data_IF_312030796133
#
_entry.id   IF_312030796133
#
_cell.length_a   1.000
_cell.length_b   1.000
_cell.length_c   1.000
_cell.angle_alpha   90.00
_cell.angle_beta   90.00
_cell.angle_gamma   90.00
#
_symmetry.space_group_name_H-M   'P 1'
#
loop_
_entity.id
_entity.type
_entity.pdbx_description
1 polymer ?
#
# COMPACT_ATOMS: atom_id res chain seq x y z
N UNK A 1 24.73 9.41 -58.68
CA UNK A 1 25.78 9.44 -57.42
C UNK A 1 24.92 9.06 -56.40
N UNK A 2 24.92 7.87 -55.99
CA UNK A 2 24.36 6.91 -54.79
C UNK A 2 24.69 7.41 -53.53
N UNK A 3 23.98 7.42 -52.68
CA UNK A 3 24.51 7.14 -50.97
C UNK A 3 23.24 6.65 -50.19
N UNK A 4 23.39 5.18 -49.90
CA UNK A 4 22.78 4.30 -49.31
C UNK A 4 23.23 4.30 -47.91
N UNK A 5 22.29 4.52 -47.06
CA UNK A 5 22.75 4.49 -45.56
C UNK A 5 21.99 3.13 -44.49
N UNK A 6 22.93 2.54 -44.25
CA UNK A 6 22.52 1.12 -44.00
C UNK A 6 21.80 0.85 -42.66
N UNK A 7 20.38 0.59 -42.39
CA UNK A 7 19.84 -0.37 -41.26
C UNK A 7 21.30 -0.99 -40.34
N UNK A 8 21.26 -0.63 -39.09
CA UNK A 8 22.08 -1.15 -38.57
C UNK A 8 20.95 -1.80 -36.75
N UNK A 9 20.19 -2.89 -37.35
CA UNK A 9 19.89 -3.72 -36.07
C UNK A 9 20.48 -4.40 -35.17
N UNK A 10 20.18 -3.73 -33.95
CA UNK A 10 20.97 -4.07 -32.28
C UNK A 10 19.89 -4.90 -31.62
N UNK A 11 20.60 -6.87 -32.05
CA UNK A 11 19.49 -7.43 -31.60
C UNK A 11 20.78 -7.79 -29.74
N UNK A 12 20.48 -7.47 -29.35
CA UNK A 12 20.94 -7.77 -27.68
C UNK A 12 20.44 -8.90 -27.05
N UNK A 13 21.39 -9.74 -27.29
CA UNK A 13 20.87 -11.57 -26.94
C UNK A 13 20.99 -11.29 -25.02
N UNK A 14 19.68 -12.09 -25.22
CA UNK A 14 18.91 -12.27 -23.54
C UNK A 14 20.51 -13.57 -23.15
N UNK A 15 21.21 -13.41 -22.28
CA UNK A 15 21.91 -14.68 -21.60
C UNK A 15 21.26 -15.33 -20.33
N UNK A 16 20.50 -15.97 -20.46
CA UNK A 16 19.84 -16.96 -19.44
C UNK A 16 21.23 -17.51 -18.50
N UNK A 17 21.40 -17.04 -17.31
CA UNK A 17 22.63 -17.96 -16.57
C UNK A 17 21.67 -18.82 -15.60
N UNK A 18 21.44 -20.17 -16.03
CA UNK A 18 21.06 -20.85 -15.18
C UNK A 18 21.70 -21.51 -14.51
N UNK A 19 21.65 -21.34 -13.00
CA UNK A 19 22.08 -21.65 -11.99
C UNK A 19 21.62 -22.90 -11.40
N UNK A 20 21.91 -24.18 -11.37
CA UNK A 20 21.93 -25.06 -10.99
C UNK A 20 22.38 -25.51 -9.91
N UNK A 21 21.12 -25.48 -8.72
CA UNK A 21 21.53 -25.76 -6.95
C UNK A 21 21.52 -27.06 -7.58
N UNK A 22 22.30 -27.73 -6.79
CA UNK A 22 22.23 -29.13 -6.09
C UNK A 22 21.72 -29.83 -5.31
N UNK A 23 20.48 -30.80 -5.02
CA UNK A 23 20.22 -31.16 -3.76
C UNK A 23 21.29 -31.69 -2.60
N UNK A 24 21.80 -30.56 -1.33
CA UNK A 24 22.24 -31.61 -0.34
C UNK A 24 21.43 -32.78 0.23
N UNK A 25 22.49 -33.99 -0.21
CA UNK A 25 21.71 -35.13 0.76
C UNK A 25 22.19 -35.39 1.98
N UNK A 26 20.86 -34.90 2.74
CA UNK A 26 21.70 -34.86 4.39
C UNK A 26 21.42 -36.34 4.97
N UNK A 27 22.73 -37.09 5.33
CA UNK A 27 22.32 -38.25 6.29
C UNK A 27 21.78 -38.57 6.82
N UNK A 28 21.04 -39.71 7.02
CA UNK A 28 20.48 -40.38 7.92
C UNK A 28 21.23 -40.58 8.98
N UNK A 29 21.42 -40.25 10.26
CA UNK A 29 21.74 -40.69 11.18
C UNK A 29 21.38 -40.56 12.70
N UNK A 30 20.51 -41.92 13.04
CA UNK A 30 20.52 -42.24 14.43
C UNK A 30 19.71 -42.09 15.14
N UNK A 31 19.20 -42.78 16.25
CA UNK A 31 17.91 -42.69 17.19
C UNK A 31 18.43 -42.64 18.67
N UNK A 32 17.39 -42.68 19.20
CA UNK A 32 17.03 -42.99 20.66
C UNK A 32 17.93 -41.57 21.46
N UNK A 33 16.88 -40.79 21.95
CA UNK A 33 16.80 -39.82 23.32
C UNK A 33 15.83 -40.53 24.05
N UNK A 34 15.49 -40.89 25.30
CA UNK A 34 15.04 -41.00 26.67
C UNK A 34 14.13 -40.13 26.63
N UNK A 35 12.77 -40.93 27.08
CA UNK A 35 11.32 -40.04 27.73
C UNK A 35 12.17 -39.71 28.76
N UNK A 36 12.18 -38.19 29.31
CA UNK A 36 12.02 -37.73 30.46
C UNK A 36 10.29 -37.51 31.07
N UNK A 37 9.98 -37.83 31.95
CA UNK A 37 8.39 -37.73 32.52
C UNK A 37 8.34 -36.32 32.68
N UNK A 38 7.24 -35.55 32.51
CA UNK A 38 7.04 -34.04 33.10
C UNK A 38 6.98 -33.78 34.32
N UNK A 39 7.83 -32.92 35.03
CA UNK A 39 8.43 -32.54 36.56
C UNK A 39 7.42 -31.29 36.00
N UNK A 40 5.77 -31.22 37.07
CA UNK A 40 4.89 -31.00 37.50
C UNK A 40 5.69 -29.58 37.82
N UNK A 41 5.91 -28.50 37.26
CA UNK A 41 6.21 -27.26 37.29
C UNK A 41 4.90 -26.34 38.13
N UNK A 42 5.32 -26.14 39.72
CA UNK A 42 4.41 -25.62 40.27
C UNK A 42 4.30 -24.10 39.53
N UNK A 43 2.96 -23.46 39.80
CA UNK A 43 2.12 -22.15 39.14
C UNK A 43 3.01 -21.30 39.97
N UNK A 44 3.64 -19.93 39.37
CA UNK A 44 4.21 -19.03 40.11
C UNK A 44 3.19 -18.29 40.46
N UNK A 45 3.01 -17.98 41.46
CA UNK A 45 2.26 -16.88 42.59
C UNK A 45 2.07 -15.42 41.79
N UNK A 46 0.78 -15.05 41.45
CA UNK A 46 0.20 -13.83 40.51
C UNK A 46 0.72 -12.76 41.58
N UNK A 47 1.51 -11.83 41.01
CA UNK A 47 1.98 -10.80 41.92
C UNK A 47 0.91 -9.78 42.37
N UNK A 48 0.27 -9.13 43.27
CA UNK A 48 -1.23 -8.58 43.08
C UNK A 48 -1.14 -7.19 42.12
N UNK A 49 -2.22 -7.34 41.01
CA UNK A 49 -1.66 -5.62 40.27
C UNK A 49 -2.39 -4.54 41.28
N UNK A 50 -1.41 -3.28 40.92
CA UNK A 50 -1.91 -2.08 41.46
C UNK A 50 -2.72 -1.66 41.21
N UNK A 51 -3.93 -1.38 42.13
CA UNK A 51 -5.02 -0.62 41.45
C UNK A 51 -4.28 1.01 41.12
N UNK A 52 -4.61 0.85 39.70
CA UNK A 52 -4.58 2.27 39.36
C UNK A 52 -5.70 2.72 39.11
N UNK A 53 -5.79 3.67 40.04
CA UNK A 53 -7.05 4.85 40.27
C UNK A 53 -7.20 5.46 38.70
N UNK A 54 -7.75 5.16 38.11
CA UNK A 54 -8.57 5.80 36.67
C UNK A 54 -9.00 7.18 36.72
N UNK A 55 -8.18 8.28 36.81
CA UNK A 55 -9.10 9.92 37.23
C UNK A 55 -9.21 9.85 35.21
N UNK A 56 -10.77 9.70 34.78
CA UNK A 56 -11.21 9.94 34.10
C UNK A 56 -11.97 11.40 34.03
N UNK A 57 -11.17 12.21 33.39
CA UNK A 57 -11.73 13.72 32.99
C UNK A 57 -12.37 13.96 31.99
N UNK A 58 -13.22 14.31 31.30
CA UNK A 58 -13.52 14.27 29.50
C UNK A 58 -13.25 15.19 29.45
N UNK A 59 -12.11 15.42 28.61
CA UNK A 59 -11.34 16.49 27.55
C UNK A 59 -12.57 16.85 26.27
N UNK A 60 -13.58 17.28 26.82
CA UNK A 60 -14.35 17.83 25.47
C UNK A 60 -13.82 18.89 24.45
N UNK A 61 -12.75 18.19 23.14
CA UNK A 61 -12.51 19.33 22.31
C UNK A 61 -12.69 19.33 21.34
N UNK A 62 -14.04 19.89 20.96
CA UNK A 62 -14.35 19.46 19.60
C UNK A 62 -13.93 20.70 18.85
N UNK A 63 -13.18 20.76 18.02
CA UNK A 63 -12.57 21.50 17.29
C UNK A 63 -12.97 21.21 15.38
N UNK A 64 -14.31 21.29 15.38
CA UNK A 64 -14.92 21.67 13.80
C UNK A 64 -13.57 22.73 13.34
N UNK A 65 -12.62 21.10 12.50
CA UNK A 65 -11.78 22.07 11.30
C UNK A 65 -12.82 22.09 9.82
N UNK A 66 -12.41 23.32 9.23
CA UNK A 66 -13.21 23.52 8.54
C UNK A 66 -12.86 22.65 7.26
N UNK A 67 -14.16 22.15 6.31
CA UNK A 67 -13.96 21.54 5.02
C UNK A 67 -13.01 21.34 4.43
N UNK A 68 -12.45 20.89 3.95
CA UNK A 68 -11.34 21.15 2.54
C UNK A 68 -12.03 21.31 1.34
N UNK A 69 -11.75 22.28 1.26
CA UNK A 69 -12.18 23.57 -0.16
C UNK A 69 -11.91 21.88 -1.12
N UNK A 70 -13.27 22.31 -1.74
CA UNK A 70 -13.21 21.58 -3.27
C UNK A 70 -12.17 22.01 -4.20
N UNK A 71 -10.98 21.47 -4.11
CA UNK A 71 -10.02 21.86 -5.33
C UNK A 71 -10.63 21.77 -6.62
N UNK A 72 -11.52 22.78 -7.07
CA UNK A 72 -12.06 22.68 -8.52
C UNK A 72 -10.53 22.40 -9.76
N UNK A 73 -9.79 20.71 -10.33
CA UNK A 73 -9.10 20.48 -11.21
C UNK A 73 -9.95 21.17 -12.69
N UNK A 74 -9.21 22.59 -12.66
CA UNK A 74 -9.73 23.68 -14.45
C UNK A 74 -8.99 22.22 -15.05
N UNK A 75 -9.49 21.11 -15.61
CA UNK A 75 -9.13 20.24 -16.99
C UNK A 75 -9.53 21.50 -17.71
N UNK A 76 -7.90 21.55 -18.10
CA UNK A 76 -7.55 22.15 -19.55
C UNK A 76 -8.20 21.35 -20.78
N UNK A 77 -9.69 21.76 -21.73
CA UNK A 77 -9.92 21.20 -22.46
C UNK A 77 -8.96 20.72 -23.19
N UNK A 78 -8.84 19.22 -23.53
CA UNK A 78 -7.78 19.02 -24.81
C UNK A 78 -8.08 19.57 -26.22
N UNK A 79 -8.30 20.54 -26.58
CA UNK A 79 -8.49 20.89 -27.97
C UNK A 79 -7.97 19.87 -28.81
N UNK A 80 -9.62 18.93 -29.19
CA UNK A 80 -9.17 18.48 -30.90
C UNK A 80 -8.65 19.04 -31.80
N UNK A 81 -7.79 19.08 -32.23
CA UNK A 81 -7.26 20.15 -33.33
C UNK A 81 -7.50 18.99 -34.73
N UNK A 82 -8.67 19.14 -35.22
CA UNK A 82 -9.18 17.93 -36.41
C UNK A 82 -8.77 18.40 -37.80
N UNK A 83 -8.09 18.77 -37.69
CA UNK A 83 -7.51 19.31 -39.39
C UNK A 83 -6.20 19.40 -39.93
N UNK A 84 -4.97 18.50 -38.75
CA UNK A 84 -3.88 18.30 -39.20
C UNK A 84 -3.41 16.94 -40.29
N UNK A 85 -3.66 17.48 -41.38
CA UNK A 85 -3.19 16.39 -42.63
C UNK A 85 -1.81 15.28 -42.06
N UNK A 86 -1.56 13.97 -42.01
CA UNK A 86 -0.78 13.68 -42.06
C UNK A 86 0.24 13.31 -42.80
N UNK A 87 1.36 14.27 -42.53
CA UNK A 87 2.59 14.09 -42.84
C UNK A 87 3.21 15.38 -42.69
N UNK A 88 2.31 16.78 -41.95
CA UNK A 88 3.15 17.94 -41.82
C UNK A 88 4.23 18.10 -40.49
N UNK A 89 5.67 18.11 -40.42
CA UNK A 89 6.08 17.77 -39.78
C UNK A 89 5.61 18.61 -38.62
N UNK A 90 5.22 18.82 -36.91
CA UNK A 90 4.93 19.44 -35.97
C UNK A 90 5.59 21.33 -36.44
N UNK A 91 4.84 22.12 -37.31
CA UNK A 91 5.17 23.49 -37.00
C UNK A 91 5.14 23.64 -35.66
N UNK A 92 6.57 24.44 -35.54
CA UNK A 92 7.07 25.03 -34.25
C UNK A 92 6.14 26.35 -33.84
N UNK A 93 5.26 26.18 -33.08
CA UNK A 93 4.35 26.87 -32.79
C UNK A 93 4.64 27.80 -32.16
N UNK A 94 4.78 29.18 -32.24
CA UNK A 94 5.15 30.58 -31.56
C UNK A 94 4.21 31.29 -31.34
N UNK A 95 2.95 31.10 -29.86
CA UNK A 95 1.96 31.95 -29.91
C UNK A 95 1.94 33.24 -30.05
N UNK A 96 2.78 34.16 -29.91
CA UNK A 96 3.09 35.27 -30.23
C UNK A 96 3.58 36.22 -31.39
N UNK A 97 3.71 35.51 -32.55
CA UNK A 97 3.88 35.62 -33.83
C UNK A 97 3.21 35.82 -35.16
N UNK A 98 3.54 37.05 -35.26
CA UNK A 98 1.95 36.88 -36.61
C UNK A 98 2.94 35.93 -38.04
N UNK A 99 1.46 35.61 -39.12
CA UNK A 99 2.14 34.85 -39.97
C UNK A 99 3.21 34.80 -41.20
N UNK A 100 4.23 34.45 -41.01
CA UNK A 100 5.51 35.64 -42.06
C UNK A 100 6.47 36.00 -41.00
N UNK A 101 7.20 36.65 -40.14
CA UNK A 101 7.55 37.04 -39.19
C UNK A 101 8.34 36.08 -38.82
N UNK A 102 10.16 36.41 -38.80
CA UNK A 102 11.03 35.41 -38.47
C UNK A 102 11.25 35.56 -37.44
N UNK A 103 11.16 34.36 -36.22
CA UNK A 103 11.37 34.65 -34.70
C UNK A 103 12.92 34.91 -34.36
N UNK A 104 12.86 35.83 -33.37
CA UNK A 104 13.91 36.56 -33.10
C UNK A 104 15.07 35.56 -32.67
N UNK A 105 16.13 35.37 -32.02
CA UNK A 105 17.32 35.06 -31.54
C UNK A 105 16.89 34.86 -29.92
N UNK A 106 16.41 35.55 -30.16
CA UNK A 106 15.71 35.67 -28.39
C UNK A 106 14.10 34.85 -28.35
N UNK A 107 13.34 34.91 -28.89
CA UNK A 107 12.20 34.10 -29.15
C UNK A 107 12.61 32.38 -29.27
N UNK A 108 13.49 32.33 -30.25
CA UNK A 108 14.19 31.08 -30.23
C UNK A 108 15.37 30.60 -29.07
N UNK A 109 16.07 31.11 -28.27
CA UNK A 109 16.44 30.68 -27.58
C UNK A 109 15.35 30.54 -25.97
N UNK A 110 14.18 31.42 -25.76
CA UNK A 110 13.04 31.12 -25.06
C UNK A 110 12.04 29.82 -25.70
N UNK A 111 11.99 29.95 -26.48
CA UNK A 111 11.53 28.24 -27.08
C UNK A 111 12.63 27.45 -27.00
N UNK A 112 13.67 27.32 -26.88
CA UNK A 112 14.46 26.37 -26.28
C UNK A 112 14.21 25.76 -24.70
N UNK A 113 14.77 27.02 -24.13
CA UNK A 113 14.67 27.06 -22.91
C UNK A 113 13.17 26.38 -22.27
N UNK A 114 12.21 27.05 -23.19
CA UNK A 114 11.01 26.46 -21.99
C UNK A 114 10.55 25.33 -22.41
N UNK A 115 10.87 24.64 -23.39
CA UNK A 115 10.32 23.44 -24.34
C UNK A 115 11.18 22.23 -24.14
N UNK A 116 12.66 22.57 -23.85
CA UNK A 116 13.69 21.42 -23.31
C UNK A 116 14.39 21.65 -22.38
N UNK A 117 15.03 22.63 -22.54
CA UNK A 117 16.03 22.80 -20.98
C UNK A 117 15.39 22.63 -19.31
N UNK A 118 14.12 23.55 -19.54
CA UNK A 118 13.44 23.83 -18.11
C UNK A 118 12.76 22.84 -18.12
N UNK A 119 12.10 21.50 -19.12
CA UNK A 119 11.27 20.52 -17.99
C UNK A 119 12.33 19.57 -18.05
N UNK A 120 13.55 19.37 -18.52
CA UNK A 120 14.83 18.56 -18.01
C UNK A 120 15.12 19.22 -16.48
N UNK A 121 15.44 20.26 -16.48
CA UNK A 121 16.05 20.50 -15.09
C UNK A 121 14.73 20.94 -13.76
N UNK A 122 13.41 21.08 -14.39
CA UNK A 122 12.40 20.61 -13.66
C UNK A 122 12.27 19.60 -13.45
N UNK A 123 12.70 18.15 -13.93
CA UNK A 123 12.30 16.64 -13.95
C UNK A 123 13.81 16.28 -12.82
N UNK A 124 14.83 16.86 -13.52
CA UNK A 124 16.27 16.22 -12.51
C UNK A 124 16.70 17.15 -11.77
N UNK A 125 16.29 18.35 -11.26
CA UNK A 125 17.19 19.21 -10.15
C UNK A 125 16.23 20.07 -9.54
N UNK A 126 14.99 20.70 -10.39
CA UNK A 126 14.45 21.90 -9.67
C UNK A 126 12.92 21.77 -9.13
N UNK A 127 12.03 20.71 -9.72
CA UNK A 127 10.99 20.02 -9.15
C UNK A 127 10.19 21.37 -10.24
N UNK A 128 8.78 20.70 -10.11
CA UNK A 128 7.64 21.20 -10.33
C UNK A 128 7.35 22.84 -9.08
N UNK A 129 6.96 23.92 -9.22
CA UNK A 129 6.45 24.98 -8.79
C UNK A 129 5.03 24.55 -7.80
N UNK A 130 4.75 23.76 -8.38
CA UNK A 130 3.77 23.07 -7.46
C UNK A 130 3.71 21.93 -6.08
N UNK A 131 5.00 21.22 -6.30
CA UNK A 131 4.94 20.08 -5.58
C UNK A 131 6.21 21.56 -4.15
N UNK A 132 6.20 22.39 -4.46
CA UNK A 132 6.95 23.01 -3.48
C UNK A 132 5.84 23.76 -2.31
N UNK A 133 4.91 23.50 -2.40
CA UNK A 133 3.80 23.72 -1.37
C UNK A 133 3.88 23.13 -0.08
N UNK A 134 4.76 24.20 0.63
CA UNK A 134 4.96 23.32 2.20
C UNK A 134 3.77 22.78 2.40
N UNK A 135 3.76 21.29 2.88
CA UNK A 135 2.99 20.88 4.11
C UNK A 135 3.10 21.55 5.38
N UNK A 136 1.53 21.54 5.98
CA UNK A 136 1.52 22.23 7.15
C UNK A 136 2.30 20.96 8.05
N UNK A 137 3.01 21.56 9.76
CA UNK A 137 3.75 20.47 10.39
C UNK A 137 2.78 19.21 11.10
N UNK A 138 2.97 18.18 10.70
CA UNK A 138 1.83 16.77 10.82
C UNK A 138 1.15 16.61 9.86
N UNK A 139 0.98 17.27 8.77
CA UNK A 139 0.67 17.05 7.10
C UNK A 139 0.81 15.07 6.95
N UNK A 140 2.02 14.73 7.40
CA UNK A 140 1.67 13.65 6.92
C UNK A 140 1.79 12.16 7.85
N UNK A 141 2.04 12.56 9.08
CA UNK A 141 1.86 11.92 10.28
C UNK A 141 -0.15 11.25 10.38
N UNK A 142 -0.89 12.90 9.86
CA UNK A 142 -1.97 12.66 9.63
C UNK A 142 -2.52 11.88 8.88
N UNK A 143 -1.91 12.14 7.49
CA UNK A 143 -2.17 11.17 6.10
C UNK A 143 -1.71 9.61 6.64
N UNK A 144 -1.07 9.34 7.08
CA UNK A 144 -0.69 7.95 8.15
C UNK A 144 -1.52 7.69 8.63
N UNK A 145 -1.74 8.03 9.46
CA UNK A 145 -2.81 7.63 10.61
C UNK A 145 -4.65 7.41 9.80
N UNK A 146 -4.55 8.72 9.18
CA UNK A 146 -6.34 8.32 8.13
C UNK A 146 -6.01 6.94 7.22
N UNK A 147 -5.07 6.44 6.41
CA UNK A 147 -4.50 5.59 6.10
C UNK A 147 -4.67 4.02 6.81
N UNK A 148 -4.04 4.44 8.11
CA UNK A 148 -4.21 3.13 9.05
C UNK A 148 -6.03 2.76 9.24
N UNK A 149 -6.74 3.86 9.83
CA UNK A 149 -7.85 3.71 9.64
C UNK A 149 -8.58 3.30 8.74
N UNK A 150 -8.51 3.48 7.82
CA UNK A 150 -8.98 2.81 5.98
C UNK A 150 -8.81 1.87 6.19
N UNK A 151 -7.19 1.50 6.49
CA UNK A 151 -7.07 -0.17 6.38
C UNK A 151 -7.85 -0.67 7.52
N UNK A 152 -8.08 -0.86 8.26
CA UNK A 152 -9.15 -1.15 10.03
C UNK A 152 -10.28 -1.31 9.56
N UNK A 153 -10.81 -0.37 8.72
CA UNK A 153 -12.49 -0.51 8.04
C UNK A 153 -12.49 -1.34 7.10
N UNK A 154 -11.25 -1.37 6.28
CA UNK A 154 -11.66 -2.71 5.44
C UNK A 154 -11.47 -4.05 5.94
N UNK A 155 -10.65 -3.87 6.64
CA UNK A 155 -10.27 -5.43 7.46
C UNK A 155 -11.75 -5.20 8.39
N UNK A 156 -12.28 -4.72 8.42
CA UNK A 156 -13.64 -5.23 9.51
C UNK A 156 -15.08 -5.53 8.74
N UNK A 157 -14.56 -4.80 7.08
CA UNK A 157 -15.60 -5.65 6.20
C UNK A 157 -15.08 -7.28 5.76
N UNK A 158 -14.15 -7.98 6.55
CA UNK A 158 -14.01 -9.33 6.05
C UNK A 158 -14.88 -10.28 7.14
N UNK A 159 -15.28 -11.55 6.37
CA UNK A 159 -16.10 -12.45 7.10
C UNK A 159 -14.68 -13.69 7.18
N UNK A 160 -14.21 -14.37 8.51
CA UNK A 160 -13.59 -15.41 8.41
C UNK A 160 -14.21 -16.66 8.46
N UNK A 161 -13.20 -17.66 8.68
CA UNK A 161 -13.33 -19.14 8.45
C UNK A 161 -14.64 -19.60 9.50
N UNK A 162 -14.09 -18.82 10.53
CA UNK A 162 -14.93 -19.08 12.11
C UNK A 162 -16.20 -18.45 12.20
N UNK A 163 -16.52 -17.63 11.38
CA UNK A 163 -17.90 -16.88 11.49
C UNK A 163 -18.66 -17.52 10.90
N UNK A 164 -18.77 -18.61 9.77
CA UNK A 164 -19.64 -19.70 9.38
C UNK A 164 -19.20 -21.21 10.72
N UNK A 165 -20.46 -21.76 10.49
CA UNK A 165 -20.79 -23.25 11.02
C UNK A 165 -19.60 -24.11 10.13
N UNK A 166 -18.72 -24.73 10.88
CA UNK A 166 -17.94 -25.96 10.36
C UNK A 166 -18.25 -26.63 9.33
N UNK A 167 -17.63 -26.80 8.11
CA UNK A 167 -18.10 -27.29 7.03
C UNK A 167 -19.29 -26.85 6.31
N UNK A 168 -19.89 -25.74 6.50
CA UNK A 168 -21.36 -25.16 6.41
C UNK A 168 -20.94 -24.02 5.57
N UNK A 169 -22.43 -23.13 5.01
CA UNK A 169 -22.40 -22.55 3.78
C UNK A 169 -23.13 -21.30 4.94
N UNK A 170 -23.78 -21.70 6.19
CA UNK A 170 -24.45 -21.31 7.09
C UNK A 170 -23.78 -20.11 7.97
N UNK A 171 -23.52 -18.98 8.51
CA UNK A 171 -23.29 -18.30 9.79
C UNK A 171 -23.67 -18.19 11.23
N UNK A 172 -22.68 -18.82 11.58
CA UNK A 172 -22.64 -18.59 13.03
C UNK A 172 -23.44 -17.28 13.84
N UNK A 173 -23.98 -17.46 15.05
CA UNK A 173 -24.36 -16.49 15.70
C UNK A 173 -23.77 -15.44 16.03
N UNK A 174 -22.00 -15.51 16.07
CA UNK A 174 -21.17 -14.76 15.80
C UNK A 174 -20.76 -13.64 14.16
N UNK A 175 -20.97 -15.03 13.54
CA UNK A 175 -21.06 -14.31 11.89
C UNK A 175 -22.34 -13.39 11.69
N UNK A 176 -23.02 -13.69 12.28
CA UNK A 176 -24.42 -12.95 11.82
C UNK A 176 -24.74 -11.42 12.42
N UNK A 177 -24.20 -11.45 13.66
CA UNK A 177 -23.27 -10.03 14.26
C UNK A 177 -22.58 -9.48 13.97
N UNK A 178 -21.71 -10.33 12.91
CA UNK A 178 -20.62 -9.38 12.67
C UNK A 178 -21.28 -8.85 11.26
N UNK A 179 -21.94 -9.92 10.64
CA UNK A 179 -22.49 -9.45 9.44
C UNK A 179 -23.36 -8.17 9.33
N UNK A 180 -23.74 -8.33 10.02
CA UNK A 180 -24.95 -6.76 10.72
C UNK A 180 -24.18 -5.78 10.78
N UNK A 181 -22.93 -5.88 11.46
CA UNK A 181 -22.18 -4.66 11.64
C UNK A 181 -21.45 -3.86 10.18
N UNK A 182 -21.41 -4.92 9.21
CA UNK A 182 -20.92 -5.07 8.17
C UNK A 182 -21.91 -4.47 7.08
N UNK A 183 -22.92 -4.50 7.09
CA UNK A 183 -24.37 -3.93 6.84
C UNK A 183 -24.21 -2.78 6.95
N UNK A 184 -23.99 -2.18 8.24
CA UNK A 184 -24.10 -1.08 8.83
C UNK A 184 -23.27 0.15 8.15
N UNK A 185 -21.92 -0.29 8.13
CA UNK A 185 -20.72 -0.04 7.71
C UNK A 185 -20.95 0.46 6.27
N UNK A 186 -21.23 -0.72 5.24
CA UNK A 186 -21.45 -0.45 3.79
C UNK A 186 -22.35 0.51 3.10
N UNK A 187 -23.05 1.04 4.31
CA UNK A 187 -23.97 2.18 3.85
C UNK A 187 -23.11 3.62 3.96
N UNK A 188 -22.00 3.61 4.67
CA UNK A 188 -20.90 4.82 4.80
C UNK A 188 -19.61 4.68 4.01
N UNK A 189 -19.38 3.35 3.43
CA UNK A 189 -18.15 2.78 2.93
C UNK A 189 -18.29 2.38 1.61
N UNK A 190 -17.59 2.63 1.09
CA UNK A 190 -17.69 1.48 -0.33
C UNK A 190 -16.53 0.68 -0.57
N UNK A 191 -16.01 -0.02 0.97
CA UNK A 191 -15.25 -0.93 0.86
C UNK A 191 -15.91 -2.55 -0.02
N UNK A 192 -15.15 -3.45 -0.09
CA UNK A 192 -15.45 -5.00 -0.87
C UNK A 192 -15.45 -5.42 0.36
N UNK A 193 -17.14 -6.51 0.32
CA UNK A 193 -17.20 -7.43 1.65
C UNK A 193 -16.36 -8.46 1.30
N UNK A 194 -15.04 -8.66 1.74
CA UNK A 194 -14.15 -10.49 1.62
C UNK A 194 -14.62 -11.34 2.55
N UNK A 195 -14.86 -12.37 1.94
CA UNK A 195 -15.03 -13.72 2.65
C UNK A 195 -13.51 -14.53 2.67
N UNK A 196 -13.59 -14.88 3.45
CA UNK A 196 -12.13 -15.37 3.85
C UNK A 196 -12.13 -17.10 2.88
N UNK A 197 -11.66 -17.17 1.96
CA UNK A 197 -11.21 -17.97 1.16
C UNK A 197 -10.93 -19.75 2.07
N UNK A 198 -11.04 -20.76 2.07
CA UNK A 198 -11.28 -22.29 2.20
C UNK A 198 -10.44 -22.61 1.17
N UNK A 199 -9.31 -23.73 1.38
CA UNK A 199 -8.51 -24.40 0.39
C UNK A 199 -8.68 -25.38 -0.03
N UNK A 200 -9.40 -26.05 1.05
CA UNK A 200 -10.11 -27.39 1.00
C UNK A 200 -11.11 -27.51 -0.09
N UNK A 201 -12.28 -26.71 0.09
CA UNK A 201 -13.65 -26.75 -0.13
C UNK A 201 -14.17 -25.47 -1.50
N UNK A 202 -13.34 -25.51 -2.63
CA UNK A 202 -13.57 -24.22 -3.49
C UNK A 202 -15.03 -24.09 -3.87
N UNK A 203 -16.10 -24.82 -3.61
CA UNK A 203 -17.55 -25.25 -4.00
C UNK A 203 -18.10 -24.38 -2.98
N UNK A 204 -17.23 -24.42 -1.14
CA UNK A 204 -18.17 -23.93 -0.51
C UNK A 204 -17.58 -22.67 -0.10
N UNK A 205 -16.94 -21.85 -0.73
CA UNK A 205 -16.53 -20.18 -0.95
C UNK A 205 -17.81 -19.59 -1.45
N UNK A 206 -17.55 -20.35 -2.76
CA UNK A 206 -19.11 -19.84 -3.54
C UNK A 206 -20.42 -19.67 -3.34
N UNK A 207 -20.98 -21.06 -2.74
CA UNK A 207 -22.18 -20.90 -1.68
C UNK A 207 -21.96 -20.09 -0.67
N UNK A 208 -21.00 -19.75 0.40
CA UNK A 208 -20.85 -18.89 1.25
C UNK A 208 -21.27 -17.53 0.73
N UNK A 209 -20.22 -17.66 -0.33
CA UNK A 209 -20.49 -15.75 -0.88
C UNK A 209 -22.24 -15.53 -1.83
N UNK A 210 -22.97 -16.78 -2.26
CA UNK A 210 -24.33 -16.51 -2.62
C UNK A 210 -25.34 -16.25 -1.56
N UNK A 211 -25.07 -17.31 -0.40
CA UNK A 211 -25.63 -16.98 0.82
C UNK A 211 -25.60 -15.58 1.88
N UNK A 212 -24.29 -15.27 1.61
CA UNK A 212 -23.93 -13.81 2.29
C UNK A 212 -24.79 -12.70 1.48
N UNK A 213 -25.00 -12.60 0.20
CA UNK A 213 -25.43 -11.74 -0.97
C UNK A 213 -27.31 -12.08 -0.20
N UNK A 214 -27.56 -13.00 -0.69
CA UNK A 214 -28.55 -13.30 -0.03
C UNK A 214 -29.16 -12.61 1.26
N UNK A 215 -28.22 -13.18 2.84
CA UNK A 215 -28.83 -12.46 3.76
C UNK A 215 -28.76 -10.90 3.53
N UNK A 216 -27.87 -9.93 3.32
CA UNK A 216 -27.82 -9.16 2.88
C UNK A 216 -28.86 -8.19 2.04
N UNK A 217 -29.35 -8.58 1.04
CA UNK A 217 -30.17 -8.46 0.34
C UNK A 217 -32.02 -8.82 1.33
N UNK A 218 -32.16 -9.77 2.02
CA UNK A 218 -33.01 -9.60 2.71
C UNK A 218 -33.14 -8.56 4.30
N UNK A 219 -32.04 -8.40 4.45
CA UNK A 219 -32.16 -7.22 5.58
C UNK A 219 -32.04 -5.66 4.60
N UNK A 220 -32.38 -5.35 3.36
CA UNK A 220 -32.84 -4.43 3.17
C UNK A 220 -31.23 -3.35 2.46
N UNK A 221 -30.49 -4.11 3.05
CA UNK A 221 -28.92 -3.88 2.21
C UNK A 221 -28.60 -4.25 0.72
N UNK A 222 -29.02 -3.80 -0.16
CA UNK A 222 -28.80 -4.49 -1.86
C UNK A 222 -27.33 -4.78 -1.77
N UNK A 223 -26.45 -5.40 -1.96
CA UNK A 223 -25.19 -5.34 -2.26
C UNK A 223 -25.14 -5.80 -3.62
N UNK A 224 -24.62 -5.51 -4.37
CA UNK A 224 -23.67 -6.38 -5.85
C UNK A 224 -23.30 -7.24 -5.89
N UNK A 225 -23.19 -8.38 -6.35
CA UNK A 225 -22.62 -9.62 -6.23
C UNK A 225 -20.93 -9.32 -6.56
N UNK A 226 -20.64 -8.64 -7.31
CA UNK A 226 -19.01 -8.08 -7.74
C UNK A 226 -18.47 -7.20 -6.70
N UNK A 227 -19.46 -6.79 -5.58
CA UNK A 227 -18.65 -6.22 -3.93
C UNK A 227 -18.25 -7.25 -3.16
N UNK A 228 -18.57 -8.32 -3.34
CA UNK A 228 -18.49 -9.23 -2.24
C UNK A 228 -17.92 -10.68 -3.30
N UNK A 229 -16.37 -10.68 -2.47
CA UNK A 229 -15.23 -11.10 -3.36
C UNK A 229 -15.34 -12.42 -2.00
N UNK A 230 -14.35 -13.40 -2.72
CA UNK A 230 -13.59 -14.31 -1.87
C UNK A 230 -11.91 -14.16 -2.03
N UNK A 231 -11.57 -14.01 -1.09
CA UNK A 231 -9.66 -13.76 -1.21
C UNK A 231 -9.34 -14.50 0.03
N UNK A 232 -7.91 -14.61 0.10
CA UNK A 232 -7.55 -14.58 0.66
C UNK A 232 -7.25 -13.35 2.38
N UNK A 233 -6.95 -13.92 3.43
CA UNK A 233 -7.01 -12.67 4.17
C UNK A 233 -6.36 -11.18 4.14
N UNK A 234 -6.82 -10.05 3.79
CA UNK A 234 -6.45 -9.39 3.49
C UNK A 234 -4.82 -8.35 4.41
N UNK A 235 -4.95 -9.63 5.67
CA UNK A 235 -3.89 -8.83 6.54
C UNK A 235 -3.58 -10.20 7.09
N UNK A 236 -2.70 -10.92 6.63
CA UNK A 236 -2.35 -12.51 7.55
C UNK A 236 -1.90 -12.08 9.06
N UNK A 237 -2.67 -12.70 9.87
CA UNK A 237 -2.06 -12.69 11.19
C UNK A 237 -0.54 -12.92 11.55
N UNK A 238 0.40 -12.43 12.14
CA UNK A 238 1.71 -12.78 11.82
C UNK A 238 1.79 -14.25 12.43
N UNK A 239 2.38 -15.41 11.80
CA UNK A 239 2.46 -16.67 11.87
C UNK A 239 3.15 -16.82 13.20
N UNK A 240 3.03 -18.00 13.99
CA UNK A 240 3.65 -18.40 15.19
C UNK A 240 5.54 -17.69 14.86
N UNK A 241 5.69 -18.81 13.97
CA UNK A 241 7.35 -18.39 13.30
C UNK A 241 8.09 -17.45 13.13
N UNK A 242 6.91 -16.46 12.28
CA UNK A 242 7.57 -14.71 12.57
C UNK A 242 7.39 -13.87 13.28
N UNK A 243 5.85 -14.55 14.40
CA UNK A 243 6.12 -13.77 15.50
C UNK A 243 7.35 -14.12 16.82
N UNK A 244 7.86 -15.55 16.87
CA UNK A 244 9.05 -15.97 17.57
C UNK A 244 10.30 -14.97 16.67
N UNK A 245 10.31 -14.87 15.35
CA UNK A 245 11.61 -14.57 14.69
C UNK A 245 11.25 -12.89 15.12
N UNK A 246 10.30 -12.20 15.31
CA UNK A 246 9.74 -10.64 15.71
C UNK A 246 10.44 -10.25 17.10
N UNK A 247 10.11 -11.23 17.57
CA UNK A 247 10.80 -11.29 19.40
C UNK A 247 11.59 -11.39 19.49
N UNK A 248 12.55 -12.55 18.71
CA UNK A 248 13.94 -12.63 18.75
C UNK A 248 14.84 -11.17 18.55
N UNK A 249 14.25 -10.38 16.88
CA UNK A 249 14.71 -9.41 16.70
C UNK A 249 14.91 -8.30 17.74
N UNK A 250 13.39 -8.17 18.16
CA UNK A 250 13.44 -7.22 19.69
C UNK A 250 13.98 -7.04 20.38
N UNK A 251 14.42 -8.81 20.88
CA UNK A 251 15.23 -8.51 22.10
C UNK A 251 16.65 -8.62 21.68
N UNK A 252 16.82 -9.09 20.76
CA UNK A 252 18.38 -8.93 19.92
C UNK A 252 18.79 -6.93 20.02
N UNK A 253 17.41 -6.34 19.39
CA UNK A 253 18.02 -4.82 19.54
C UNK A 253 17.76 -4.56 20.82
N UNK A 254 16.52 -4.61 22.00
CA UNK A 254 16.89 -4.30 23.18
C UNK A 254 18.27 -4.28 23.65
N UNK A 255 19.06 -5.74 23.43
CA UNK A 255 19.88 -6.42 23.91
C UNK A 255 21.38 -5.28 23.58
N UNK A 256 21.21 -5.17 22.15
CA UNK A 256 22.88 -4.51 21.62
C UNK A 256 22.34 -2.85 21.56
N UNK A 257 21.22 -2.62 21.33
CA UNK A 257 21.25 -0.90 21.03
C UNK A 257 20.84 -1.00 22.52
N UNK A 258 21.00 -1.50 23.33
CA UNK A 258 20.81 -1.10 25.10
C UNK A 258 20.81 0.11 25.52
N UNK A 259 20.03 0.99 25.19
CA UNK A 259 19.68 2.28 26.07
C UNK A 259 20.69 3.40 26.21
N UNK A 260 21.42 3.54 24.92
CA UNK A 260 21.82 4.57 24.77
C UNK A 260 21.07 6.06 24.31
N UNK A 261 20.88 6.68 25.62
CA UNK A 261 20.14 7.61 26.14
C UNK A 261 21.13 8.94 25.11
N UNK A 262 21.54 8.67 24.89
CA UNK A 262 22.40 9.66 23.54
C UNK A 262 22.08 9.37 21.80
N UNK A 263 20.94 10.72 22.04
CA UNK A 263 20.43 11.32 20.47
C UNK A 263 20.91 10.99 19.53
N UNK A 264 19.72 10.47 18.56
CA UNK A 264 19.95 10.72 16.84
C UNK A 264 21.43 11.43 16.68
N UNK A 265 22.18 11.02 16.89
CA UNK A 265 23.39 11.41 16.17
C UNK A 265 23.51 11.55 14.49
N UNK A 266 22.48 12.37 13.77
CA UNK A 266 22.46 12.68 12.38
C UNK A 266 23.82 12.21 11.70
N UNK A 267 23.83 11.76 10.77
CA UNK A 267 24.69 11.10 9.97
C UNK A 267 25.41 12.56 9.26
N UNK A 268 26.37 13.04 10.14
CA UNK A 268 27.22 13.70 9.35
C UNK A 268 27.79 13.23 8.42
N UNK A 269 27.91 13.26 6.70
CA UNK A 269 28.34 12.61 5.97
C UNK A 269 30.14 13.55 5.79
N UNK A 270 30.75 12.64 6.16
CA UNK A 270 32.17 13.64 6.21
C UNK A 270 32.92 13.18 4.89
N UNK A 271 32.75 14.60 4.25
CA UNK A 271 33.74 14.80 2.92
C UNK A 271 35.07 14.60 2.83
N UNK A 272 35.44 13.08 2.92
CA UNK A 272 36.96 13.16 2.39
C UNK A 272 36.89 14.02 1.14
N UNK A 273 38.11 14.89 1.80
CA UNK A 273 38.88 16.00 0.35
C UNK A 273 40.19 15.04 0.08
N UNK A 274 40.10 14.83 -0.86
CA UNK A 274 41.69 13.98 -1.03
C UNK A 274 42.42 15.56 -1.71
N UNK A 275 43.40 15.15 -1.24
CA UNK A 275 44.77 16.19 -1.64
C UNK A 275 45.32 15.09 -2.44
#
# INVERSE_FOLDING_TARGET
MLKQWTLRTLTTALALSAVWVLPNTVEAGNPASSRRAPQHRQAPSTPSAPKMQQTSQPVSHSTAMPAPGVVHSHSVPAGECTDCAPGAAPQRYYPDLCPGEKPTLWQRLKFKWENYWKPGLQESHWGYPEEFCEKPLGYYVHANFKTMVANGEAVRMTLYEYDFELDSRELSPRGLRQLEKIAYMSVRNFFPIVIQRDYRSPELNEARRQFVIATLARNGVPVPPERVLVSHELTPGMSSDEALLVDQNILTDVQTRGYSLRGFRGGGVEASTEQ
#
